data_IF_609816205800
#
_entry.id   IF_609816205800
#
_cell.length_a   1.000
_cell.length_b   1.000
_cell.length_c   1.000
_cell.angle_alpha   90.00
_cell.angle_beta   90.00
_cell.angle_gamma   90.00
#
_symmetry.space_group_name_H-M   'P 1'
#
loop_
_entity.id
_entity.type
_entity.pdbx_description
1 polymer ?
#
# COMPACT_ATOMS: atom_id res chain seq x y z
N UNK A 1 12.44 6.25 9.89
CA UNK A 1 13.34 7.64 9.51
C UNK A 1 15.02 7.38 10.86
N UNK A 2 14.34 6.48 11.88
CA UNK A 2 15.69 6.46 12.53
C UNK A 2 16.83 6.09 12.14
N UNK A 3 16.55 4.68 11.35
CA UNK A 3 17.89 3.71 10.55
C UNK A 3 18.76 5.43 9.10
N UNK A 4 17.72 6.29 8.47
CA UNK A 4 18.37 7.47 7.71
C UNK A 4 19.30 8.30 8.63
N UNK A 5 18.49 8.85 10.13
CA UNK A 5 19.21 9.28 10.56
C UNK A 5 20.50 9.14 11.16
N UNK A 6 20.67 7.81 11.39
CA UNK A 6 21.72 6.67 11.70
C UNK A 6 22.87 6.81 10.41
N UNK A 7 22.14 6.43 8.99
CA UNK A 7 22.81 6.10 7.99
C UNK A 7 21.77 7.12 6.97
N UNK A 8 22.33 7.83 5.97
CA UNK A 8 21.68 8.55 4.90
C UNK A 8 21.43 7.93 3.57
N UNK A 9 22.63 6.56 3.57
CA UNK A 9 22.52 5.29 2.54
C UNK A 9 21.11 4.40 2.81
N UNK A 10 20.54 4.48 4.27
CA UNK A 10 19.64 4.05 4.29
C UNK A 10 17.83 4.79 3.90
N UNK A 11 17.77 5.24 2.61
CA UNK A 11 17.00 5.89 2.42
C UNK A 11 15.45 5.26 2.00
N UNK A 12 14.35 6.25 1.97
CA UNK A 12 12.75 5.27 1.20
C UNK A 12 12.69 5.84 0.19
N UNK A 13 11.84 4.34 -0.44
CA UNK A 13 11.79 5.25 -2.01
C UNK A 13 9.82 4.51 -2.07
N UNK A 14 9.40 5.16 -3.08
CA UNK A 14 7.86 5.14 -3.82
C UNK A 14 7.69 5.65 -4.92
N UNK A 15 6.79 4.81 -5.34
CA UNK A 15 6.09 5.06 -6.75
C UNK A 15 4.95 5.28 -6.54
N UNK A 16 4.30 6.54 -7.62
CA UNK A 16 3.06 6.72 -7.25
C UNK A 16 2.17 5.68 -7.69
N UNK A 17 0.93 5.59 -7.17
CA UNK A 17 -0.29 4.15 -7.70
C UNK A 17 -1.66 4.82 -7.87
N UNK A 18 -1.69 5.10 -9.35
CA UNK A 18 -3.22 5.55 -9.28
C UNK A 18 -4.07 4.25 -9.19
N UNK A 19 -4.08 3.10 -9.49
CA UNK A 19 -4.92 2.19 -8.68
C UNK A 19 -4.33 1.37 -7.84
N UNK A 20 -4.97 0.20 -6.85
CA UNK A 20 -4.97 -0.75 -6.63
C UNK A 20 -4.39 -1.76 -6.76
N UNK A 21 -4.50 -2.28 -8.02
CA UNK A 21 -4.18 -3.34 -8.73
C UNK A 21 -2.66 -2.78 -9.17
N UNK A 22 -2.44 -1.59 -9.79
CA UNK A 22 -1.34 -0.77 -9.84
C UNK A 22 0.21 -1.25 -8.70
N UNK A 23 -0.56 -0.52 -7.73
CA UNK A 23 0.36 -0.77 -6.29
C UNK A 23 0.53 -2.22 -5.90
N UNK A 24 -0.62 -3.67 -6.03
CA UNK A 24 -0.46 -4.75 -5.70
C UNK A 24 0.82 -5.43 -6.74
N UNK A 25 0.62 -4.96 -8.07
CA UNK A 25 1.87 -5.44 -8.93
C UNK A 25 3.22 -4.83 -8.88
N UNK A 26 3.06 -3.43 -8.38
CA UNK A 26 4.69 -3.03 -7.47
C UNK A 26 5.14 -3.73 -6.28
N UNK A 27 4.50 -3.66 -5.74
CA UNK A 27 4.65 -4.70 -4.68
C UNK A 27 4.95 -6.37 -4.60
N UNK A 28 4.50 -6.90 -5.47
CA UNK A 28 4.41 -8.53 -5.83
C UNK A 28 5.65 -8.43 -7.25
N UNK A 29 6.26 -7.37 -7.83
CA UNK A 29 7.53 -7.15 -8.14
C UNK A 29 8.57 -7.03 -7.64
N UNK A 30 8.30 -5.97 -6.79
CA UNK A 30 9.37 -5.91 -5.91
C UNK A 30 9.31 -7.23 -4.77
N UNK A 31 8.76 -7.78 -4.12
CA UNK A 31 9.29 -8.92 -3.61
C UNK A 31 9.62 -10.02 -4.23
N UNK A 32 9.51 -10.42 -5.80
CA UNK A 32 10.31 -11.19 -6.23
C UNK A 32 11.49 -10.82 -7.16
N UNK A 33 11.56 -9.83 -7.44
CA UNK A 33 13.28 -9.54 -7.88
C UNK A 33 13.99 -8.86 -6.69
N UNK A 34 13.67 -8.26 -5.41
CA UNK A 34 14.69 -7.39 -4.26
C UNK A 34 14.43 -8.75 -2.59
N UNK A 35 13.46 -9.50 -2.91
CA UNK A 35 13.35 -10.23 -2.44
C UNK A 35 12.61 -9.87 -0.69
N UNK A 36 12.52 -8.40 -0.24
CA UNK A 36 11.65 -8.22 0.59
C UNK A 36 11.23 -6.76 0.45
N UNK A 37 10.29 -6.27 1.20
CA UNK A 37 9.79 -4.99 0.88
C UNK A 37 10.16 -3.69 1.99
N UNK A 38 11.39 -3.83 2.04
CA UNK A 38 12.23 -2.99 3.15
C UNK A 38 12.29 -1.82 2.66
N UNK A 39 12.04 -0.96 3.31
CA UNK A 39 12.11 0.45 2.68
C UNK A 39 11.24 1.10 1.56
N UNK A 40 10.58 0.16 0.77
CA UNK A 40 9.89 0.45 -0.40
C UNK A 40 8.16 0.52 0.52
N UNK A 41 8.02 1.50 -0.14
CA UNK A 41 6.34 2.91 0.25
C UNK A 41 5.64 2.62 -1.13
N UNK A 42 4.38 2.89 -0.64
CA UNK A 42 3.60 3.51 -2.19
C UNK A 42 3.61 4.99 -1.68
N UNK A 43 3.17 5.51 -2.93
CA UNK A 43 2.50 6.78 -2.99
C UNK A 43 1.32 7.46 -3.52
N UNK A 44 0.62 8.28 -2.56
CA UNK A 44 -0.78 8.26 -3.23
C UNK A 44 -0.79 9.76 -3.73
N UNK A 45 -1.19 9.97 -5.19
CA UNK A 45 -0.65 11.52 -5.92
C UNK A 45 -2.44 12.32 -5.97
N UNK A 46 -2.20 13.27 -5.15
CA UNK A 46 -3.58 14.38 -5.76
C UNK A 46 -3.95 14.38 -7.26
N UNK A 47 -2.67 15.16 -8.17
CA UNK A 47 -2.44 14.90 -9.11
C UNK A 47 -2.93 13.57 -10.17
N UNK A 48 -2.58 12.88 -9.52
CA UNK A 48 -2.97 11.13 -10.52
C UNK A 48 -4.44 11.01 -9.91
N UNK A 49 -5.26 11.07 -8.64
CA UNK A 49 -6.33 11.12 -8.52
C UNK A 49 -7.28 12.57 -9.36
N UNK A 50 -7.08 13.32 -9.44
CA UNK A 50 -7.74 14.36 -10.21
C UNK A 50 -7.73 14.15 -11.43
N UNK A 51 -6.80 13.78 -12.16
CA UNK A 51 -6.55 12.81 -13.57
C UNK A 51 -7.30 11.89 -14.14
N UNK A 52 -7.63 10.76 -13.15
CA UNK A 52 -8.29 9.21 -13.50
C UNK A 52 -8.65 8.81 -12.54
N UNK A 53 -9.46 9.33 -11.26
CA UNK A 53 -10.27 8.98 -10.18
C UNK A 53 -11.71 9.26 -10.27
N UNK A 54 -11.37 10.57 -10.90
CA UNK A 54 -12.87 12.10 -10.53
C UNK A 54 -13.46 11.05 -11.01
N UNK A 55 -15.00 11.05 -10.07
CA UNK A 55 -16.27 10.65 -10.92
C UNK A 55 -16.63 11.64 -11.91
N UNK A 56 -16.32 13.55 -11.98
CA UNK A 56 -16.56 13.73 -13.12
C UNK A 56 -15.56 13.71 -14.05
N UNK A 57 -14.85 12.71 -14.63
CA UNK A 57 -13.38 12.15 -15.15
C UNK A 57 -12.22 13.33 -15.08
N UNK A 58 -11.50 13.43 -16.16
CA UNK A 58 -10.58 13.90 -16.25
C UNK A 58 -10.55 15.52 -15.87
N UNK A 59 -9.54 15.52 -14.47
CA UNK A 59 -9.86 17.11 -13.90
C UNK A 59 -8.10 17.65 -13.63
N UNK A 60 -7.97 18.88 -14.03
CA UNK A 60 -6.87 19.40 -13.20
C UNK A 60 -6.27 19.54 -12.00
N UNK A 61 -5.12 19.68 -11.54
CA UNK A 61 -4.56 19.22 -10.34
C UNK A 61 -5.05 20.47 -9.33
N UNK A 62 -6.10 20.99 -8.94
CA UNK A 62 -6.70 21.83 -8.40
C UNK A 62 -7.56 21.21 -7.02
N UNK A 63 -7.94 20.09 -6.54
CA UNK A 63 -8.57 19.76 -5.81
C UNK A 63 -10.31 20.18 -5.74
N UNK A 64 -10.78 19.84 -7.22
CA UNK A 64 -11.81 20.21 -7.64
C UNK A 64 -12.48 18.93 -7.75
N UNK A 65 -12.14 17.85 -7.44
CA UNK A 65 -12.57 16.45 -7.62
C UNK A 65 -13.27 16.55 -6.15
N UNK A 66 -13.95 15.29 -6.17
CA UNK A 66 -14.71 14.58 -4.66
C UNK A 66 -13.81 14.24 -3.59
N UNK A 67 -13.69 15.40 -2.62
CA UNK A 67 -12.54 14.89 -1.48
C UNK A 67 -12.92 12.99 -1.12
N UNK A 68 -13.97 12.43 -1.77
CA UNK A 68 -13.40 10.62 -0.91
C UNK A 68 -13.24 10.21 -1.75
N UNK A 69 -12.88 10.73 -3.36
CA UNK A 69 -11.62 9.70 -3.95
C UNK A 69 -10.43 9.60 -3.27
N UNK A 70 -10.00 10.34 -2.41
CA UNK A 70 -8.68 9.94 -1.64
C UNK A 70 -9.33 8.92 -1.09
N UNK A 71 -9.18 9.29 -0.12
CA UNK A 71 -9.69 7.60 0.75
C UNK A 71 -9.68 6.73 0.65
N UNK A 72 -10.71 6.77 -1.04
CA UNK A 72 -11.36 5.68 -1.55
C UNK A 72 -10.06 4.74 -1.98
N UNK A 73 -9.08 5.51 -2.52
CA UNK A 73 -8.03 4.99 -3.38
C UNK A 73 -7.30 4.34 -2.21
N UNK A 74 -6.61 4.88 -0.80
CA UNK A 74 -6.42 4.41 0.39
C UNK A 74 -6.67 3.02 0.24
N UNK A 75 -8.03 2.84 0.46
CA UNK A 75 -8.72 1.84 0.80
C UNK A 75 -8.13 0.73 0.07
N UNK A 76 -8.86 1.15 -1.52
CA UNK A 76 -8.59 0.32 -2.48
C UNK A 76 -7.12 -0.35 -2.67
N UNK A 77 -6.19 0.26 -2.60
CA UNK A 77 -4.89 -0.01 -2.18
C UNK A 77 -4.61 -1.34 -1.36
N UNK A 78 -4.95 -0.66 -0.10
CA UNK A 78 -4.67 -1.77 1.03
C UNK A 78 -5.75 -3.31 0.92
N UNK A 79 -6.52 -2.85 0.60
CA UNK A 79 -7.80 -4.20 -0.20
C UNK A 79 -6.90 -5.06 -1.33
N UNK A 80 -6.12 -4.32 -2.12
CA UNK A 80 -5.47 -5.21 -3.45
C UNK A 80 -3.84 -5.92 -2.81
N UNK A 81 -3.33 -5.01 -1.50
CA UNK A 81 -2.30 -5.65 -0.93
C UNK A 81 -2.45 -6.54 -0.39
N UNK A 82 -4.04 -6.22 0.71
CA UNK A 82 -4.28 -7.78 1.90
C UNK A 82 -4.49 -8.59 0.70
N UNK A 83 -4.88 -9.26 -0.45
CA UNK A 83 -5.94 -9.97 -1.21
C UNK A 83 -4.27 -10.40 -1.89
N UNK A 84 -3.12 -10.05 -2.12
CA UNK A 84 -2.12 -10.28 -2.48
C UNK A 84 -1.86 -11.53 -1.16
N UNK A 85 -1.73 -10.82 -0.26
CA UNK A 85 -0.97 -12.16 1.07
C UNK A 85 -2.29 -12.92 1.32
N UNK A 86 -3.21 -13.14 0.98
CA UNK A 86 -4.22 -13.92 1.06
C UNK A 86 -4.26 -14.88 -0.03
N UNK A 87 -3.97 -14.66 -1.14
CA UNK A 87 -3.31 -15.26 -2.23
C UNK A 87 -2.50 -16.44 -2.13
N UNK A 88 -1.15 -15.89 -1.81
CA UNK A 88 0.16 -16.44 -1.76
C UNK A 88 0.27 -17.10 -0.37
N UNK A 89 -0.31 -16.84 1.12
CA UNK A 89 -0.70 -17.68 1.88
C UNK A 89 -1.58 -18.95 1.45
N UNK A 90 -2.98 -18.69 0.71
CA UNK A 90 -3.14 -19.75 0.37
C UNK A 90 -2.88 -20.98 -0.78
N UNK A 91 -1.52 -20.24 -1.49
CA UNK A 91 -0.85 -21.12 -2.12
C UNK A 91 0.05 -22.39 -1.00
N UNK A 92 0.51 -21.34 0.00
CA UNK A 92 1.39 -22.05 0.68
C UNK A 92 0.23 -23.23 1.69
N UNK A 93 -0.58 -22.66 2.04
CA UNK A 93 -1.54 -23.77 2.68
C UNK A 93 -1.76 -25.20 1.57
N UNK A 94 -2.08 -24.89 0.37
CA UNK A 94 -2.71 -25.84 -0.47
C UNK A 94 -1.14 -26.87 -0.85
N UNK A 95 0.00 -26.27 -0.68
CA UNK A 95 1.55 -27.29 -0.40
C UNK A 95 1.39 -27.79 0.55
N UNK A 96 0.91 -27.34 1.88
CA UNK A 96 1.27 -28.05 3.34
C UNK A 96 0.27 -28.86 3.18
N UNK A 97 -0.77 -28.95 2.65
CA UNK A 97 -1.66 -30.22 2.97
C UNK A 97 -1.40 -30.95 1.91
N UNK A 98 -0.98 -30.76 0.83
CA UNK A 98 -0.23 -31.85 -0.03
C UNK A 98 1.17 -32.71 0.23
N UNK A 99 1.79 -32.08 1.28
CA UNK A 99 2.82 -32.60 1.92
C UNK A 99 2.64 -33.64 3.09
N UNK A 100 1.25 -32.53 3.86
CA UNK A 100 0.80 -33.64 5.07
C UNK A 100 0.95 -35.35 4.13
N UNK A 101 -0.60 -34.66 3.26
CA UNK A 101 -1.06 -36.07 2.52
C UNK A 101 -0.14 -37.42 2.07
N UNK A 102 1.26 -36.49 1.86
CA UNK A 102 2.32 -37.66 1.30
C UNK A 102 3.64 -37.77 1.99
N UNK A 103 3.07 -37.44 3.34
CA UNK A 103 3.83 -37.77 4.55
C UNK A 103 5.29 -37.18 4.51
N UNK A 104 5.40 -36.07 3.63
CA UNK A 104 6.78 -35.05 3.38
C UNK A 104 6.93 -34.69 4.90
N UNK A 105 7.41 -34.85 6.02
CA UNK A 105 7.67 -34.35 7.20
C UNK A 105 9.09 -33.12 6.99
N UNK A 106 10.09 -33.17 6.02
CA UNK A 106 10.85 -32.16 6.04
C UNK A 106 10.03 -30.90 5.38
N UNK A 107 9.27 -31.26 4.44
CA UNK A 107 8.20 -30.28 3.50
C UNK A 107 7.54 -29.77 4.15
N UNK A 108 7.00 -30.21 5.37
CA UNK A 108 5.86 -29.63 5.70
C UNK A 108 6.70 -28.66 6.91
N UNK A 109 7.84 -29.27 7.35
CA UNK A 109 8.26 -28.35 7.99
C UNK A 109 8.84 -26.93 8.03
N UNK A 110 9.37 -27.11 6.48
CA UNK A 110 9.47 -26.05 5.76
C UNK A 110 8.65 -25.31 5.39
N UNK A 111 7.31 -25.89 4.81
CA UNK A 111 6.08 -25.07 4.34
C UNK A 111 5.83 -24.03 5.77
N UNK A 112 5.26 -24.33 6.66
CA UNK A 112 5.26 -23.87 8.45
C UNK A 112 6.34 -22.51 8.36
N UNK A 113 7.38 -22.78 8.44
CA UNK A 113 8.33 -21.95 8.70
C UNK A 113 8.13 -20.54 7.55
N UNK A 114 7.75 -20.91 6.17
CA UNK A 114 7.47 -19.95 5.45
C UNK A 114 5.92 -19.35 5.69
N UNK A 115 5.35 -19.55 6.04
CA UNK A 115 4.02 -19.41 6.40
C UNK A 115 4.16 -18.47 7.90
N UNK A 116 4.81 -18.96 9.19
CA UNK A 116 5.18 -17.99 9.88
C UNK A 116 6.35 -17.15 9.79
N UNK A 117 6.90 -16.84 8.82
CA UNK A 117 7.84 -15.50 8.18
C UNK A 117 7.75 -15.46 6.99
N UNK A 118 5.72 -15.18 6.70
CA UNK A 118 5.04 -14.50 5.49
C UNK A 118 5.45 -13.00 5.69
N UNK A 119 6.42 -11.99 4.70
CA UNK A 119 6.51 -10.75 4.60
C UNK A 119 4.95 -10.34 3.92
N UNK A 120 4.15 -9.66 4.55
CA UNK A 120 3.30 -9.18 4.27
C UNK A 120 3.26 -8.03 2.73
N UNK A 121 2.58 -8.09 1.91
CA UNK A 121 2.71 -7.03 0.85
C UNK A 121 2.02 -5.22 1.32
N UNK A 122 1.80 -5.45 2.74
CA UNK A 122 1.51 -4.14 3.19
C UNK A 122 2.53 -3.65 3.76
N UNK A 123 2.51 -1.99 2.83
CA UNK A 123 3.49 -1.27 3.03
C UNK A 123 3.36 -0.04 3.88
N UNK A 124 3.98 1.12 4.12
CA UNK A 124 3.89 2.23 4.62
C UNK A 124 3.43 3.15 3.29
N UNK A 125 2.22 4.00 3.32
CA UNK A 125 1.87 5.06 2.58
C UNK A 125 2.08 6.33 2.95
N UNK A 126 2.65 6.99 1.79
CA UNK A 126 2.38 8.79 2.16
C UNK A 126 1.53 9.26 1.21
N UNK A 127 0.54 10.04 1.94
CA UNK A 127 -0.66 10.18 0.89
C UNK A 127 -0.70 11.74 0.95
N UNK A 128 -0.91 11.96 -0.35
CA UNK A 128 -1.52 13.60 -0.52
C UNK A 128 -2.56 13.88 -0.12
N UNK A 129 -2.71 15.50 0.61
CA UNK A 129 -4.68 15.61 1.07
C UNK A 129 -4.01 17.01 0.01
N UNK A 130 -3.53 17.28 -1.30
CA UNK A 130 -3.05 18.94 -1.24
C UNK A 130 -3.24 19.66 0.06
N UNK A 131 -4.04 21.07 0.04
CA UNK A 131 -3.80 21.96 1.31
C UNK A 131 -5.48 21.48 1.73
N UNK A 132 -5.84 20.06 2.06
CA UNK A 132 -6.82 19.60 2.87
C UNK A 132 -8.00 20.04 2.50
N UNK A 133 -8.58 20.26 1.46
CA UNK A 133 -9.69 20.74 0.23
C UNK A 133 -10.99 21.55 1.24
N UNK A 134 -10.49 22.31 2.16
CA UNK A 134 -11.22 23.77 2.79
C UNK A 134 -10.18 23.87 3.91
N UNK A 135 -10.98 24.78 4.86
CA UNK A 135 -10.37 25.10 6.18
C UNK A 135 -9.71 23.50 6.64
N UNK A 136 -9.58 23.86 8.29
CA UNK A 136 -8.75 23.33 9.06
C UNK A 136 -9.57 22.34 9.28
N UNK A 137 -11.21 22.51 9.56
CA UNK A 137 -12.28 21.43 9.71
C UNK A 137 -12.38 20.30 8.88
N UNK A 138 -12.38 21.14 7.88
CA UNK A 138 -12.59 19.70 6.77
C UNK A 138 -11.33 18.89 6.63
N UNK A 139 -9.61 19.73 6.59
CA UNK A 139 -8.68 18.81 6.74
C UNK A 139 -8.60 17.91 7.53
N UNK A 140 -9.03 18.36 8.85
CA UNK A 140 -8.99 17.18 10.29
C UNK A 140 -10.12 16.19 9.63
N UNK A 141 -11.32 16.09 8.99
CA UNK A 141 -12.60 15.52 8.95
C UNK A 141 -12.33 14.63 7.63
N UNK A 142 -11.30 14.82 6.35
CA UNK A 142 -10.82 14.53 5.45
C UNK A 142 -9.41 13.33 5.52
N UNK A 143 -8.41 13.50 6.78
CA UNK A 143 -6.65 13.36 6.95
C UNK A 143 -7.85 12.14 8.25
N UNK A 144 -8.64 11.98 8.74
CA UNK A 144 -9.25 11.36 9.75
C UNK A 144 -9.66 9.77 8.62
N UNK A 145 -10.45 10.32 7.94
CA UNK A 145 -10.80 9.33 6.83
C UNK A 145 -9.91 8.57 5.67
N UNK A 146 -8.47 9.38 5.85
CA UNK A 146 -7.30 8.67 5.25
C UNK A 146 -6.74 7.96 6.06
N UNK A 147 -6.68 8.06 7.21
CA UNK A 147 -6.18 7.32 8.46
C UNK A 147 -6.69 5.87 8.65
N UNK A 148 -8.52 5.85 8.41
CA UNK A 148 -8.97 5.09 9.10
C UNK A 148 -9.14 3.98 7.50
N UNK A 149 -8.84 4.62 6.65
CA UNK A 149 -8.52 3.97 5.14
C UNK A 149 -7.28 3.07 5.37
N UNK A 150 -5.95 3.92 5.97
CA UNK A 150 -5.00 2.89 6.57
C UNK A 150 -3.42 4.07 6.45
N UNK A 151 -3.75 4.80 5.92
CA UNK A 151 -2.57 6.09 5.61
C UNK A 151 -2.16 6.10 6.94
N UNK A 152 -0.52 6.09 7.32
CA UNK A 152 0.03 6.28 8.50
C UNK A 152 0.93 7.93 8.56
N UNK A 153 0.95 8.78 6.84
CA UNK A 153 1.61 9.51 6.61
C UNK A 153 0.56 10.53 5.71
N UNK A 154 0.30 11.50 6.47
CA UNK A 154 -0.66 12.74 5.75
C UNK A 154 0.80 13.88 4.98
N UNK A 155 0.96 13.81 3.87
CA UNK A 155 1.98 15.43 3.51
C UNK A 155 0.15 16.24 2.90
N UNK A 156 0.55 17.43 3.21
CA UNK A 156 -0.14 18.75 3.14
C UNK A 156 0.65 20.02 2.87
N UNK A 157 0.02 20.93 1.75
CA UNK A 157 0.56 21.64 1.44
C UNK A 157 0.25 23.38 2.30
N UNK A 158 1.04 24.72 1.41
CA UNK A 158 1.03 25.85 2.28
C UNK A 158 0.85 27.06 0.99
N UNK A 159 0.33 26.23 -0.20
CA UNK A 159 0.27 26.97 -1.33
C UNK A 159 -1.13 27.84 -1.67
#
# INVERSE_FOLDING_TARGET
MAAYDVDPALYTQSLGCWHGFIGQQKLISIKKHFGDTKRKYLYLSGWMIAALRSDFGPLPDQSMHEKTAVPALIEELYTFLKQADARELAGLFRELDVARAADQQSKVAELLQKIDNFESHVVPIIADIDAGFGNEEATYLLAKKMIEAGACAIQIENQ
#
